data_IF_848474022520
#
_entry.id   IF_848474022520
#
_cell.length_a   1.000
_cell.length_b   1.000
_cell.length_c   1.000
_cell.angle_alpha   90.00
_cell.angle_beta   90.00
_cell.angle_gamma   90.00
#
_symmetry.space_group_name_H-M   'P 1'
#
loop_
_entity.id
_entity.type
_entity.pdbx_description
1 polymer ?
#
# COMPACT_ATOMS: atom_id res chain seq x y z
N UNK A 1 3.40 15.20 -20.09
CA UNK A 1 3.09 16.67 -19.62
C UNK A 1 3.56 17.15 -18.43
N UNK A 2 4.58 18.10 -18.56
CA UNK A 2 5.45 18.21 -17.60
C UNK A 2 4.94 19.37 -16.59
N UNK A 3 4.64 18.89 -15.36
CA UNK A 3 4.36 19.59 -14.33
C UNK A 3 5.23 20.73 -13.86
N UNK A 4 4.81 22.27 -14.03
CA UNK A 4 5.30 23.27 -13.18
C UNK A 4 4.69 23.92 -12.19
N UNK A 5 5.12 23.26 -10.81
CA UNK A 5 4.58 23.25 -9.65
C UNK A 5 6.02 23.42 -8.34
N UNK A 6 6.78 23.78 -9.06
CA UNK A 6 8.06 24.73 -8.67
C UNK A 6 8.84 23.59 -7.64
N UNK A 7 9.03 22.60 -7.99
CA UNK A 7 9.48 21.01 -8.08
C UNK A 7 10.50 20.87 -8.84
N UNK A 8 11.97 21.17 -9.08
CA UNK A 8 13.13 20.27 -10.23
C UNK A 8 12.20 19.37 -11.02
N UNK A 9 12.53 19.27 -12.47
CA UNK A 9 12.32 18.05 -13.15
C UNK A 9 12.97 16.22 -12.21
N UNK A 10 13.95 16.21 -12.24
CA UNK A 10 14.48 15.84 -11.33
C UNK A 10 14.18 15.12 -10.03
N UNK A 11 13.60 16.22 -8.81
CA UNK A 11 13.07 15.69 -7.77
C UNK A 11 11.79 15.13 -7.89
N UNK A 12 10.91 15.29 -9.44
CA UNK A 12 9.54 15.22 -9.51
C UNK A 12 9.87 13.41 -10.38
N UNK A 13 10.47 13.35 -10.81
CA UNK A 13 11.14 12.12 -11.48
C UNK A 13 11.65 10.83 -9.99
N UNK A 14 12.11 11.48 -8.96
CA UNK A 14 12.14 10.72 -7.96
C UNK A 14 10.86 10.42 -7.12
N UNK A 15 10.41 11.38 -6.77
CA UNK A 15 9.03 10.84 -6.48
C UNK A 15 8.22 10.43 -7.24
N UNK A 16 7.81 10.21 -8.22
CA UNK A 16 7.19 9.15 -9.10
C UNK A 16 7.54 8.35 -8.99
N UNK A 17 8.73 7.95 -8.98
CA UNK A 17 9.50 6.69 -8.56
C UNK A 17 9.02 5.78 -7.80
N UNK A 18 9.55 6.98 -6.54
CA UNK A 18 8.98 6.09 -5.05
C UNK A 18 7.41 5.96 -4.99
N UNK A 19 6.75 6.90 -5.30
CA UNK A 19 5.61 6.83 -5.37
C UNK A 19 5.15 5.56 -6.57
N UNK A 20 5.76 5.14 -7.31
CA UNK A 20 5.49 3.77 -7.98
C UNK A 20 5.76 2.57 -7.17
N UNK A 21 6.70 2.69 -6.49
CA UNK A 21 6.84 1.37 -5.56
C UNK A 21 6.01 1.18 -4.24
N UNK A 22 5.57 2.59 -3.93
CA UNK A 22 4.00 2.09 -2.86
C UNK A 22 2.92 1.76 -3.18
N UNK A 23 2.71 2.34 -4.61
CA UNK A 23 1.76 1.85 -5.56
C UNK A 23 1.99 0.40 -5.72
N UNK A 24 2.85 -0.49 -6.21
CA UNK A 24 3.50 -1.71 -6.29
C UNK A 24 3.00 -2.50 -5.02
N UNK A 25 3.42 -1.60 -4.03
CA UNK A 25 3.13 -2.98 -2.62
C UNK A 25 1.72 -2.74 -2.04
N UNK A 26 0.66 -1.74 -2.63
CA UNK A 26 -0.49 -1.22 -2.04
C UNK A 26 -1.19 -2.15 -3.03
N UNK A 27 -1.14 -3.05 -4.27
CA UNK A 27 -1.40 -3.42 -5.31
C UNK A 27 -1.40 -5.07 -4.80
N UNK A 28 0.00 -5.13 -4.64
CA UNK A 28 0.15 -6.93 -3.76
C UNK A 28 -0.35 -6.80 -2.87
N UNK A 29 -0.81 -6.09 -1.96
CA UNK A 29 -1.37 -5.84 -0.70
C UNK A 29 -2.75 -6.64 -0.62
N UNK A 30 -3.50 -5.44 -1.94
CA UNK A 30 -4.61 -5.78 -2.18
C UNK A 30 -5.11 -7.22 -2.53
N UNK A 31 -4.25 -7.38 -3.40
CA UNK A 31 -4.30 -9.01 -3.96
C UNK A 31 -4.16 -9.95 -2.91
N UNK A 32 -3.43 -9.88 -2.17
CA UNK A 32 -3.07 -10.57 -1.08
C UNK A 32 -4.82 -10.81 0.37
N UNK A 33 -5.02 -9.55 0.18
CA UNK A 33 -6.05 -9.19 1.25
C UNK A 33 -7.33 -9.87 -0.08
N UNK A 34 -7.87 -9.64 -1.16
CA UNK A 34 -8.33 -10.63 -2.10
C UNK A 34 -8.48 -11.63 -1.82
N UNK A 35 -6.93 -12.22 -2.13
CA UNK A 35 -7.00 -13.62 -1.59
C UNK A 35 -7.76 -14.22 0.09
N UNK A 36 -7.30 -13.37 0.56
CA UNK A 36 -7.57 -13.70 1.85
C UNK A 36 -9.40 -13.55 1.83
N UNK A 37 -9.83 -12.72 1.66
CA UNK A 37 -11.32 -12.38 1.45
C UNK A 37 -12.39 -13.76 0.67
N UNK A 38 -11.33 -14.23 -0.38
CA UNK A 38 -12.29 -15.27 -1.31
C UNK A 38 -12.11 -16.72 -0.48
N UNK A 39 -10.88 -17.11 -0.15
CA UNK A 39 -10.37 -18.14 0.43
C UNK A 39 -11.01 -18.79 1.86
N UNK A 40 -10.98 -17.38 2.69
CA UNK A 40 -10.73 -17.84 4.24
C UNK A 40 -12.04 -19.08 4.53
N UNK A 41 -11.97 -19.60 5.32
CA UNK A 41 -12.23 -20.67 6.63
C UNK A 41 -12.40 -20.98 7.31
N UNK A 42 -13.39 -21.91 8.15
CA UNK A 42 -13.61 -21.79 9.62
C UNK A 42 -14.97 -20.83 9.97
N UNK A 43 -15.04 -21.52 11.43
CA UNK A 43 -16.09 -20.93 12.34
C UNK A 43 -16.53 -19.53 12.04
N UNK A 44 -15.50 -18.68 12.29
CA UNK A 44 -15.40 -17.17 11.74
C UNK A 44 -15.70 -17.14 10.46
N UNK A 45 -15.82 -17.96 9.26
CA UNK A 45 -15.53 -17.07 7.80
C UNK A 45 -16.73 -15.47 7.44
N UNK A 46 -17.70 -15.76 8.22
CA UNK A 46 -18.93 -14.54 7.87
C UNK A 46 -18.08 -13.39 8.37
N UNK A 47 -17.78 -13.40 9.42
CA UNK A 47 -16.96 -12.14 9.64
C UNK A 47 -15.98 -11.82 9.18
N UNK A 48 -14.91 -12.49 9.05
CA UNK A 48 -13.53 -12.53 8.47
C UNK A 48 -13.66 -12.18 6.83
N UNK A 49 -14.59 -12.80 6.29
CA UNK A 49 -14.66 -12.39 5.26
C UNK A 49 -15.42 -11.00 4.55
N UNK A 50 -16.25 -10.67 5.75
CA UNK A 50 -16.84 -9.09 5.50
C UNK A 50 -15.54 -8.08 5.79
N UNK A 51 -14.56 -8.97 7.04
CA UNK A 51 -13.67 -7.97 7.44
C UNK A 51 -12.49 -7.16 6.41
N UNK A 52 -12.28 -8.51 6.01
CA UNK A 52 -11.23 -8.73 4.64
C UNK A 52 -11.84 -7.57 3.21
N UNK A 53 -13.48 -7.74 3.02
CA UNK A 53 -13.66 -6.89 2.46
C UNK A 53 -13.92 -5.27 2.35
N UNK A 54 -13.93 -5.03 3.80
CA UNK A 54 -13.56 -3.83 4.06
C UNK A 54 -12.37 -3.08 4.22
N UNK A 55 -11.34 -4.23 4.54
CA UNK A 55 -9.86 -4.25 4.28
C UNK A 55 -9.54 -3.82 2.56
N UNK A 56 -10.15 -4.35 1.42
CA UNK A 56 -9.83 -4.44 -0.21
C UNK A 56 -10.39 -3.21 -0.54
N UNK A 57 -11.68 -3.00 0.26
CA UNK A 57 -11.73 -1.74 -0.52
C UNK A 57 -11.37 -0.43 -0.22
N UNK A 58 -10.99 -0.21 0.77
CA UNK A 58 -10.10 0.96 1.67
C UNK A 58 -8.67 0.79 0.23
N UNK A 59 -8.11 -0.21 0.95
CA UNK A 59 -7.13 -0.46 0.08
C UNK A 59 -7.10 -0.44 -1.87
N UNK A 60 -8.37 -0.56 -2.19
CA UNK A 60 -8.57 0.36 -4.11
C UNK A 60 -8.78 1.49 -4.14
N UNK A 61 -9.11 2.30 -2.82
CA UNK A 61 -9.23 3.50 -2.89
C UNK A 61 -8.01 4.02 -2.92
N UNK A 62 -6.90 3.40 -1.87
CA UNK A 62 -5.87 3.89 -1.79
C UNK A 62 -4.44 4.23 -3.15
N UNK A 63 -4.95 2.44 -3.74
CA UNK A 63 -4.75 2.13 -4.93
C UNK A 63 -4.69 3.48 -6.49
N UNK A 64 -5.89 3.83 -6.37
CA UNK A 64 -6.60 4.96 -6.85
C UNK A 64 -5.93 6.56 -6.82
N UNK A 65 -6.26 6.93 -5.46
CA UNK A 65 -4.98 8.26 -4.81
C UNK A 65 -3.21 8.13 -5.38
N UNK A 66 -2.97 7.17 -5.02
CA UNK A 66 -1.29 7.01 -5.12
C UNK A 66 -1.28 6.94 -6.59
N UNK A 67 -1.99 6.23 -7.20
CA UNK A 67 -2.19 6.72 -8.97
C UNK A 67 -2.20 8.01 -9.46
N UNK A 68 -2.88 8.60 -9.07
CA UNK A 68 -3.07 9.79 -9.27
C UNK A 68 -2.23 10.68 -8.68
N UNK A 69 -1.66 10.95 -7.49
CA UNK A 69 -0.67 11.54 -6.94
C UNK A 69 0.52 11.66 -8.25
N UNK A 70 0.76 10.25 -8.74
CA UNK A 70 1.87 9.98 -10.03
C UNK A 70 1.70 10.62 -10.96
N UNK A 71 0.25 11.01 -11.24
CA UNK A 71 -0.31 12.01 -12.36
C UNK A 71 0.42 13.11 -12.46
N UNK A 72 -0.08 13.68 -11.01
CA UNK A 72 -0.56 14.82 -10.32
C UNK A 72 0.92 15.65 -10.56
N UNK A 73 1.98 15.03 -10.48
CA UNK A 73 3.81 14.96 -9.98
C UNK A 73 4.25 15.23 -11.88
N UNK A 74 2.99 14.90 -12.86
CA UNK A 74 3.22 15.00 -14.66
C UNK A 74 3.86 13.55 -14.90
N UNK A 75 3.82 12.66 -14.02
CA UNK A 75 4.50 10.99 -14.43
C UNK A 75 3.28 9.95 -14.86
N UNK A 76 4.18 9.01 -15.32
CA UNK A 76 2.27 7.93 -16.04
C UNK A 76 2.97 6.92 -14.46
N UNK A 77 1.48 6.59 -14.27
CA UNK A 77 1.88 5.28 -13.03
C UNK A 77 1.64 4.09 -13.78
N UNK A 78 2.73 3.20 -13.20
CA UNK A 78 2.56 2.00 -13.44
C UNK A 78 1.36 0.90 -13.33
N UNK A 79 1.09 0.08 -14.25
CA UNK A 79 -0.28 -0.37 -14.35
C UNK A 79 -0.33 -2.09 -15.10
N UNK A 80 0.94 -2.73 -14.92
CA UNK A 80 1.04 -4.05 -15.27
C UNK A 80 0.91 -4.63 -13.93
N UNK A 81 0.83 -6.07 -13.63
CA UNK A 81 0.94 -6.62 -13.22
C UNK A 81 2.55 -6.81 -12.48
N UNK A 82 3.59 -7.19 -14.10
CA UNK A 82 4.35 -7.26 -14.25
C UNK A 82 5.70 -6.33 -13.30
N UNK A 83 5.20 -5.02 -13.80
CA UNK A 83 5.71 -3.84 -13.59
C UNK A 83 5.55 -3.80 -11.84
N UNK A 84 3.92 -4.13 -11.13
CA UNK A 84 4.18 -4.22 -9.76
C UNK A 84 4.96 -5.26 -9.22
N UNK A 85 5.10 -6.63 -9.72
CA UNK A 85 5.93 -7.29 -8.99
C UNK A 85 7.59 -7.07 -9.31
N UNK A 86 8.15 -6.43 -10.11
CA UNK A 86 9.26 -5.55 -10.24
C UNK A 86 9.46 -4.71 -8.84
N UNK A 87 8.46 -3.66 -9.08
CA UNK A 87 8.87 -2.56 -7.76
C UNK A 87 8.27 -2.54 -6.48
N UNK A 88 7.25 -3.95 -6.32
CA UNK A 88 7.48 -4.09 -4.46
C UNK A 88 8.21 -4.65 -4.05
N UNK A 89 8.44 -4.41 -2.91
CA UNK A 89 9.28 -4.96 -2.07
C UNK A 89 8.09 -6.07 -1.21
N UNK A 90 6.98 -6.32 -1.39
CA UNK A 90 6.35 -7.50 -0.13
C UNK A 90 6.38 -8.52 -1.45
N UNK A 91 6.27 -9.76 -0.72
CA UNK A 91 6.06 -10.85 -1.14
C UNK A 91 4.94 -11.50 -1.97
N UNK A 92 4.64 -12.27 -2.70
CA UNK A 92 3.08 -13.08 -2.99
C UNK A 92 3.11 -13.75 -2.26
N UNK A 93 1.64 -14.04 -1.68
CA UNK A 93 1.24 -15.38 -0.80
C UNK A 93 0.87 -16.23 -1.10
N UNK A 94 2.08 -17.07 -0.97
CA UNK A 94 2.06 -18.77 -1.55
C UNK A 94 1.77 -19.67 -0.32
N UNK A 95 0.32 -19.37 0.33
CA UNK A 95 0.15 -20.61 1.64
C UNK A 95 -0.83 -21.09 1.56
N UNK A 96 -0.81 -22.64 1.65
CA UNK A 96 -2.04 -23.81 1.05
C UNK A 96 -3.07 -23.42 1.77
N UNK A 97 -2.86 -22.94 2.98
CA UNK A 97 -3.70 -23.01 4.56
C UNK A 97 -4.62 -21.80 4.23
N UNK A 98 -6.28 -22.06 4.09
CA UNK A 98 -7.35 -21.02 4.22
C UNK A 98 -7.67 -20.85 5.58
N UNK A 99 -7.03 -20.72 6.67
CA UNK A 99 -7.15 -20.32 8.12
C UNK A 99 -7.20 -18.92 8.68
N UNK A 100 -7.84 -18.44 9.64
CA UNK A 100 -8.39 -17.02 9.34
C UNK A 100 -6.77 -16.35 9.77
N UNK A 101 -6.11 -16.95 10.94
CA UNK A 101 -5.11 -16.42 12.04
C UNK A 101 -4.21 -16.45 11.17
N UNK A 102 -3.71 -16.93 10.14
CA UNK A 102 -2.71 -17.43 9.46
C UNK A 102 -2.49 -16.29 7.70
N UNK A 103 -4.18 -15.40 7.56
CA UNK A 103 -4.07 -14.55 6.69
C UNK A 103 -4.08 -13.53 7.41
N UNK A 104 -5.01 -13.13 8.85
CA UNK A 104 -4.62 -12.03 9.98
C UNK A 104 -2.87 -11.84 10.15
N UNK A 105 -2.17 -12.39 10.36
CA UNK A 105 -0.50 -12.20 10.52
C UNK A 105 0.14 -12.50 9.38
N UNK A 106 -0.35 -12.56 8.07
CA UNK A 106 0.48 -12.75 7.11
C UNK A 106 0.16 -10.87 6.68
N UNK A 107 -0.95 -10.71 6.76
CA UNK A 107 -1.71 -9.21 6.56
C UNK A 107 -0.83 -8.40 7.44
N UNK A 108 -1.09 -8.43 8.53
CA UNK A 108 -0.63 -7.58 9.70
C UNK A 108 1.11 -7.26 9.20
N UNK A 109 1.76 -8.93 9.13
CA UNK A 109 3.08 -8.29 8.43
C UNK A 109 3.33 -7.28 7.33
N UNK A 110 2.55 -7.29 6.32
CA UNK A 110 2.50 -6.91 5.01
C UNK A 110 2.40 -5.20 5.32
N UNK A 111 1.69 -4.87 6.26
CA UNK A 111 0.82 -3.57 6.77
C UNK A 111 2.34 -2.94 7.34
N UNK A 112 2.61 -3.42 8.43
CA UNK A 112 3.87 -3.60 9.38
C UNK A 112 4.86 -2.81 8.67
N UNK A 113 5.37 -3.69 7.36
CA UNK A 113 6.23 -3.62 6.38
C UNK A 113 6.24 -2.39 5.66
N UNK A 114 4.88 -1.89 5.21
CA UNK A 114 4.50 -0.59 4.57
C UNK A 114 5.38 0.39 5.81
N UNK A 115 4.28 0.35 6.86
CA UNK A 115 4.63 1.69 7.54
C UNK A 115 6.18 1.51 8.01
N UNK A 116 6.83 0.91 8.23
CA UNK A 116 8.26 1.07 8.21
C UNK A 116 8.89 1.33 7.41
N UNK A 117 8.52 1.43 5.90
CA UNK A 117 9.13 1.40 5.03
C UNK A 117 8.78 2.65 4.47
N UNK A 118 7.57 2.84 4.74
CA UNK A 118 7.21 5.19 4.51
C UNK A 118 8.02 5.58 5.53
N UNK A 119 8.06 4.92 7.21
CA UNK A 119 8.59 5.62 8.38
C UNK A 119 10.06 6.22 7.80
N UNK A 120 10.88 5.48 7.17
CA UNK A 120 12.55 5.20 6.68
C UNK A 120 12.66 6.39 5.52
N UNK A 121 11.66 6.31 5.15
CA UNK A 121 11.99 7.38 3.73
C UNK A 121 11.11 8.74 3.73
N UNK A 122 9.86 9.15 5.10
CA UNK A 122 9.48 9.85 4.95
C UNK A 122 10.16 11.24 4.81
N UNK A 123 11.06 11.93 5.44
CA UNK A 123 11.84 12.63 5.52
C UNK A 123 12.69 12.94 4.15
N UNK A 124 12.83 12.53 3.27
CA UNK A 124 13.23 12.49 1.81
C UNK A 124 12.08 13.41 1.19
N UNK A 125 10.66 12.78 1.04
CA UNK A 125 9.59 14.03 0.37
C UNK A 125 9.66 15.72 0.77
N UNK A 126 10.04 16.12 2.21
CA UNK A 126 9.62 17.44 2.33
C UNK A 126 11.39 17.89 2.31
N UNK A 127 12.68 17.10 2.64
CA UNK A 127 13.68 17.06 3.13
C UNK A 127 14.49 17.75 1.12
N UNK A 128 14.18 16.56 1.05
CA UNK A 128 15.36 16.21 -0.56
C UNK A 128 15.03 16.57 -1.73
N UNK A 129 13.49 15.86 -2.02
CA UNK A 129 13.12 16.23 -2.76
C UNK A 129 12.09 17.58 -3.30
N UNK A 130 11.77 18.27 -2.02
CA UNK A 130 11.18 19.67 -1.65
C UNK A 130 9.78 19.70 -1.93
N UNK A 131 9.00 18.50 -1.29
CA UNK A 131 7.76 18.43 -1.45
C UNK A 131 6.93 17.95 -0.30
N UNK A 132 6.55 19.40 0.10
CA UNK A 132 5.47 19.11 1.38
C UNK A 132 4.10 18.12 1.16
N UNK A 133 3.93 18.79 -0.02
CA UNK A 133 2.25 18.05 -0.28
C UNK A 133 2.19 16.45 -0.41
N UNK A 134 3.22 15.87 -1.15
CA UNK A 134 4.03 14.50 -1.20
C UNK A 134 3.87 13.94 0.20
N UNK A 135 5.05 14.75 0.94
CA UNK A 135 5.52 14.07 2.60
C UNK A 135 4.25 14.47 3.50
N UNK A 136 3.14 14.90 3.35
CA UNK A 136 1.91 15.45 4.25
C UNK A 136 0.92 13.93 3.57
N UNK A 137 0.96 13.73 2.26
CA UNK A 137 0.06 12.48 2.03
C UNK A 137 1.25 11.31 2.28
N UNK A 138 2.11 11.42 2.28
CA UNK A 138 2.31 9.62 2.78
C UNK A 138 2.48 9.85 4.04
N UNK A 139 2.60 10.68 4.91
CA UNK A 139 2.20 10.92 6.43
C UNK A 139 0.76 10.25 6.76
N UNK A 140 0.04 10.64 6.15
CA UNK A 140 -1.84 10.42 5.96
C UNK A 140 -1.77 9.00 6.16
N UNK A 141 -1.25 8.26 4.95
CA UNK A 141 -0.95 6.68 4.22
C UNK A 141 -0.33 5.69 5.17
N UNK A 142 0.59 6.40 5.68
CA UNK A 142 1.16 5.72 6.76
C UNK A 142 0.20 5.66 8.05
N UNK A 143 -0.71 6.42 8.49
CA UNK A 143 -1.42 6.63 9.53
C UNK A 143 -2.88 5.69 8.91
N UNK A 144 -3.45 5.38 7.80
CA UNK A 144 -4.19 4.61 7.32
C UNK A 144 -3.64 2.88 7.63
N UNK A 145 -2.67 2.69 7.44
CA UNK A 145 -1.68 1.61 7.53
C UNK A 145 -1.88 1.11 9.07
N UNK A 146 -1.40 2.12 9.75
CA UNK A 146 -1.35 2.11 11.18
C UNK A 146 -2.66 0.91 11.54
N UNK A 147 -3.62 2.19 11.28
CA UNK A 147 -5.15 1.68 11.78
C UNK A 147 -6.00 0.46 10.99
N UNK A 148 -5.12 0.04 9.65
CA UNK A 148 -5.75 -0.98 9.62
C UNK A 148 -4.71 -2.36 9.90
N UNK A 149 -3.15 -1.72 10.48
CA UNK A 149 -2.61 -3.27 10.98
C UNK A 149 -3.04 -3.39 12.73
N UNK A 150 -3.51 -2.16 13.22
CA UNK A 150 -4.23 -2.00 14.52
C UNK A 150 -5.56 -3.06 14.90
N UNK A 151 -6.47 -3.00 13.73
CA UNK A 151 -7.32 -3.73 13.31
C UNK A 151 -7.11 -5.58 13.04
N UNK A 152 -5.96 -5.77 12.44
CA UNK A 152 -5.50 -7.05 12.29
C UNK A 152 -4.75 -7.47 13.76
N UNK A 153 -4.54 -6.70 14.41
CA UNK A 153 -3.37 -7.29 15.40
C UNK A 153 -4.38 -7.44 16.45
N UNK A 154 -5.68 -6.97 16.64
CA UNK A 154 -6.83 -7.36 17.82
C UNK A 154 -6.93 -8.60 17.53
N UNK A 155 -7.46 -8.94 15.94
CA UNK A 155 -7.98 -10.24 16.30
C UNK A 155 -6.77 -11.26 16.71
N UNK A 156 -5.37 -11.17 17.11
CA UNK A 156 -4.75 -12.04 17.56
C UNK A 156 -4.05 -12.17 19.06
N UNK A 157 -5.00 -11.15 19.82
CA UNK A 157 -5.12 -11.59 21.07
C UNK A 157 -5.96 -12.55 21.82
#
# INVERSE_FOLDING_TARGET
MEAKIGISPANLAELAHSLSKILADEYVLYTKTRKAHWNIEGPDFYNKHKFFEEQYNQLDEIIDEVAERIRKLGHYAPASLKEFLALTHLSEDDRQKNDSQGYIKMLLADHESIVIHIRENINNYAGTFKDLGTSDYITGLMEIHESMAWMLRAHLS
#
